data_IF_301751727178
#
_entry.id   IF_301751727178
#
_cell.length_a   1.000
_cell.length_b   1.000
_cell.length_c   1.000
_cell.angle_alpha   90.00
_cell.angle_beta   90.00
_cell.angle_gamma   90.00
#
_symmetry.space_group_name_H-M   'P 1'
#
loop_
_entity.id
_entity.type
_entity.pdbx_description
1 polymer ?
#
# COMPACT_ATOMS: atom_id res chain seq x y z
N UNK A 1 -6.94 -4.40 1.19
CA UNK A 1 -6.25 -5.43 0.97
C UNK A 1 -6.20 -6.15 2.12
N UNK A 2 -6.63 -7.68 2.24
CA UNK A 2 -6.56 -8.25 3.73
C UNK A 2 -5.17 -9.12 4.00
N UNK A 3 -4.55 -8.70 5.29
CA UNK A 3 -3.72 -9.24 5.75
C UNK A 3 -3.74 -11.14 5.90
N UNK A 4 -3.13 -12.17 5.43
CA UNK A 4 -3.53 -13.40 5.47
C UNK A 4 -3.54 -13.81 7.03
N UNK A 5 -2.32 -13.55 7.92
CA UNK A 5 -2.19 -13.77 9.09
C UNK A 5 -2.88 -13.73 10.42
N UNK A 6 -3.63 -12.20 10.25
CA UNK A 6 -4.21 -12.06 11.02
C UNK A 6 -5.32 -10.85 11.13
N UNK A 7 -6.04 -10.81 9.26
CA UNK A 7 -7.30 -10.15 8.93
C UNK A 7 -7.37 -8.44 8.81
N UNK A 8 -6.22 -7.83 9.39
CA UNK A 8 -5.75 -6.53 9.08
C UNK A 8 -6.21 -6.24 7.99
N UNK A 9 -7.04 -5.67 7.50
CA UNK A 9 -7.19 -4.13 6.09
C UNK A 9 -6.59 -2.94 5.82
N UNK A 10 -6.33 -3.22 4.50
CA UNK A 10 -5.32 -1.70 4.39
C UNK A 10 -6.12 -1.06 2.88
N UNK A 11 -6.03 0.19 2.91
CA UNK A 11 -6.58 0.75 1.49
C UNK A 11 -5.30 1.04 0.97
N UNK A 12 -5.67 0.62 -0.32
CA UNK A 12 -4.87 0.05 -1.61
C UNK A 12 -5.02 1.39 -2.18
N UNK A 13 -5.17 2.54 -1.79
CA UNK A 13 -5.09 3.75 -2.32
C UNK A 13 -4.18 4.74 -1.63
N UNK A 14 -4.24 4.86 -0.38
CA UNK A 14 -3.38 5.11 0.62
C UNK A 14 -1.92 4.71 1.40
N UNK A 15 -2.44 3.34 1.91
CA UNK A 15 -1.73 2.17 2.45
C UNK A 15 -2.38 2.45 4.15
N UNK A 16 -3.09 3.50 4.52
CA UNK A 16 -4.05 3.29 5.56
C UNK A 16 -4.40 1.89 6.25
N UNK A 17 -4.21 1.73 7.56
CA UNK A 17 -5.01 0.81 8.46
C UNK A 17 -6.28 1.14 8.49
N UNK A 18 -7.18 0.32 8.12
CA UNK A 18 -8.67 0.49 7.82
C UNK A 18 -8.89 -0.73 9.09
N UNK A 19 -8.64 -1.74 9.48
CA UNK A 19 -9.19 -2.73 10.49
C UNK A 19 -7.90 -3.32 11.44
N UNK A 20 -8.38 -3.54 12.69
CA UNK A 20 -7.48 -3.97 13.58
C UNK A 20 -7.12 -5.42 13.32
N UNK A 21 -5.75 -5.63 13.49
CA UNK A 21 -5.17 -5.13 14.99
C UNK A 21 -3.98 -4.22 14.29
N UNK A 22 -3.85 -3.97 12.89
CA UNK A 22 -2.47 -2.85 12.29
C UNK A 22 -3.26 -1.72 12.57
N UNK A 23 -2.17 -0.24 13.60
CA UNK A 23 -2.73 0.47 13.58
C UNK A 23 -1.74 1.60 13.20
N UNK A 24 -0.84 1.37 12.49
CA UNK A 24 0.51 1.32 11.81
C UNK A 24 0.25 1.74 9.91
N UNK A 25 -0.11 2.96 9.31
CA UNK A 25 -0.36 2.35 7.62
C UNK A 25 0.54 1.82 7.28
N UNK A 26 0.41 1.23 6.37
CA UNK A 26 2.08 0.61 5.03
C UNK A 26 2.21 2.08 3.94
N UNK A 27 3.45 1.76 3.68
CA UNK A 27 3.81 2.50 2.48
C UNK A 27 3.03 2.42 1.33
N UNK A 28 2.94 3.86 0.95
CA UNK A 28 2.28 4.09 -0.91
C UNK A 28 3.49 4.44 -1.45
N UNK A 29 3.64 4.17 -2.82
CA UNK A 29 4.35 4.48 -4.12
C UNK A 29 3.55 5.02 -4.79
N UNK A 30 3.72 5.92 -5.56
CA UNK A 30 3.39 6.54 -7.02
C UNK A 30 3.30 5.35 -7.83
N UNK A 31 1.76 5.11 -8.70
CA UNK A 31 2.25 4.50 -9.85
C UNK A 31 2.34 5.07 -11.00
N UNK A 32 2.82 5.08 -11.83
CA UNK A 32 2.67 5.92 -13.48
C UNK A 32 2.72 4.63 -14.22
N UNK A 33 1.58 4.80 -15.20
CA UNK A 33 1.29 3.50 -15.84
C UNK A 33 1.45 4.24 -17.85
N UNK A 34 2.72 3.86 -18.21
CA UNK A 34 2.53 4.15 -20.10
C UNK A 34 2.51 2.67 -20.75
N UNK A 35 1.17 2.91 -21.40
CA UNK A 35 0.11 2.12 -22.37
C UNK A 35 0.43 0.47 -21.69
N UNK A 36 1.35 -0.36 -21.78
CA UNK A 36 1.12 -1.68 -20.89
C UNK A 36 2.56 -1.79 -19.95
N UNK A 37 2.96 -0.55 -19.72
CA UNK A 37 4.42 -0.59 -19.06
C UNK A 37 3.30 0.23 -17.55
N UNK A 38 4.23 -0.55 -16.39
CA UNK A 38 3.66 -0.12 -15.19
C UNK A 38 5.26 0.44 -14.38
N UNK A 39 5.02 1.62 -14.14
CA UNK A 39 6.09 1.49 -13.22
C UNK A 39 5.88 2.12 -11.32
N UNK A 40 6.94 2.08 -11.18
CA UNK A 40 6.99 2.48 -9.18
C UNK A 40 7.88 3.44 -8.78
N UNK A 41 8.30 4.42 -7.81
CA UNK A 41 9.11 5.37 -7.66
C UNK A 41 9.59 4.36 -6.22
N UNK A 42 10.73 3.93 -6.23
CA UNK A 42 11.76 3.12 -5.50
C UNK A 42 12.53 4.47 -4.82
N UNK A 43 12.31 4.70 -3.14
CA UNK A 43 13.53 5.47 -2.15
C UNK A 43 12.98 6.40 -2.17
N UNK A 44 11.84 7.08 -2.03
CA UNK A 44 11.49 7.99 -1.56
C UNK A 44 10.79 8.08 0.08
N UNK A 45 11.27 7.16 0.94
CA UNK A 45 10.51 7.36 2.27
C UNK A 45 11.87 7.01 2.95
N UNK A 46 12.07 8.74 3.21
CA UNK A 46 12.79 8.93 4.56
C UNK A 46 11.76 8.97 5.96
#
# INVERSE_FOLDING_TARGET
VECPLHSAVFSLQSGEALEAPAEDPVPSYPVIVEGNDIFIEVGGQD
#
